data_IF_459452644493
#
_entry.id   IF_459452644493
#
_cell.length_a   1.000
_cell.length_b   1.000
_cell.length_c   1.000
_cell.angle_alpha   90.00
_cell.angle_beta   90.00
_cell.angle_gamma   90.00
#
_symmetry.space_group_name_H-M   'P 1'
#
loop_
_entity.id
_entity.type
_entity.pdbx_description
1 polymer ?
#
# COMPACT_ATOMS: atom_id res chain seq x y z
N UNK A 1 11.23 -3.35 1.07
CA UNK A 1 10.18 -4.06 1.40
C UNK A 1 10.11 -5.06 -0.23
N UNK A 2 9.52 -6.69 0.21
CA UNK A 2 9.26 -7.46 -0.95
C UNK A 2 7.54 -7.58 -0.64
N UNK A 3 6.90 -7.68 -1.65
CA UNK A 3 5.47 -7.84 -2.25
C UNK A 3 5.18 -7.62 -0.75
N UNK A 4 4.83 -9.37 0.01
CA UNK A 4 4.60 -8.92 1.13
C UNK A 4 4.67 -8.43 2.39
N UNK A 5 5.84 -7.68 2.99
CA UNK A 5 5.65 -6.73 3.57
C UNK A 5 5.15 -5.22 3.09
N UNK A 6 4.77 -4.97 1.72
CA UNK A 6 3.91 -3.72 1.33
C UNK A 6 2.47 -4.19 1.50
N UNK A 7 2.06 -5.73 1.76
CA UNK A 7 1.08 -5.94 1.72
C UNK A 7 0.11 -5.78 2.81
N UNK A 8 1.37 -5.98 4.13
CA UNK A 8 1.21 -6.23 5.28
C UNK A 8 0.83 -4.93 6.06
N UNK A 9 2.48 -3.79 5.21
CA UNK A 9 2.01 -2.62 5.55
C UNK A 9 0.46 -2.02 5.16
N UNK A 10 -0.15 -2.48 3.87
CA UNK A 10 -1.51 -1.96 3.58
C UNK A 10 -2.61 -2.33 4.00
N UNK A 11 -2.37 -3.72 4.52
CA UNK A 11 -3.49 -4.22 5.82
C UNK A 11 -3.63 -3.52 7.00
N UNK A 12 -1.93 -3.27 7.61
CA UNK A 12 -1.82 -2.32 8.72
C UNK A 12 -2.37 -1.29 8.81
N UNK A 13 -2.85 -0.28 7.44
CA UNK A 13 -3.47 0.92 7.34
C UNK A 13 -4.91 1.06 6.87
N UNK A 14 -5.80 -0.28 6.51
CA UNK A 14 -6.51 -0.73 6.18
C UNK A 14 -7.28 -0.45 4.36
N UNK A 15 -5.70 -0.30 3.91
CA UNK A 15 -5.73 0.34 2.38
C UNK A 15 -5.71 -0.90 1.81
N UNK A 16 -7.21 -1.00 0.77
CA UNK A 16 -7.63 -2.54 -0.21
C UNK A 16 -6.32 -2.03 -1.35
N UNK A 17 -6.19 -3.46 -1.63
CA UNK A 17 -5.22 -3.82 -2.94
C UNK A 17 -5.66 -5.03 -3.30
N UNK A 18 -5.23 -5.39 -4.55
CA UNK A 18 -5.64 -6.64 -5.50
C UNK A 18 -4.35 -7.75 -5.17
N UNK A 19 -4.53 -8.91 -5.05
CA UNK A 19 -3.75 -10.08 -5.09
C UNK A 19 -2.74 -10.11 -6.28
N UNK A 20 -3.36 -9.67 -7.52
CA UNK A 20 -2.51 -9.41 -8.75
C UNK A 20 -1.66 -8.01 -9.00
N UNK A 21 -1.56 -7.07 -7.73
CA UNK A 21 -0.96 -5.95 -7.72
C UNK A 21 0.70 -6.25 -7.73
N UNK A 22 1.49 -5.58 -8.26
CA UNK A 22 2.68 -5.86 -8.89
C UNK A 22 3.21 -4.49 -7.55
N UNK A 23 4.61 -4.84 -7.90
CA UNK A 23 5.15 -4.37 -6.44
C UNK A 23 5.18 -2.66 -6.60
N UNK A 24 5.38 -1.66 -7.54
CA UNK A 24 5.19 -0.76 -8.20
C UNK A 24 3.59 -0.11 -7.81
N UNK A 25 2.81 -0.87 -7.75
CA UNK A 25 1.36 -0.10 -7.28
C UNK A 25 0.80 -0.75 -5.64
N UNK A 26 1.79 -1.08 -5.17
CA UNK A 26 1.60 -1.91 -4.01
C UNK A 26 2.16 -0.28 -3.44
N UNK A 27 3.86 0.26 -3.42
CA UNK A 27 3.88 1.21 -3.21
C UNK A 27 3.31 2.84 -3.62
N UNK A 28 2.69 2.58 -4.50
CA UNK A 28 2.41 3.60 -4.84
C UNK A 28 0.97 3.74 -4.16
N UNK A 29 0.22 2.57 -3.58
CA UNK A 29 -1.02 2.37 -2.53
C UNK A 29 -0.47 3.24 -1.28
N UNK A 30 0.68 2.61 -0.74
CA UNK A 30 0.97 3.25 0.65
C UNK A 30 1.43 5.17 0.44
N UNK A 31 2.00 5.05 -0.46
CA UNK A 31 2.45 6.71 -0.78
C UNK A 31 1.41 7.84 -1.02
N UNK A 32 0.35 7.50 -1.42
CA UNK A 32 -1.08 7.35 -1.80
C UNK A 32 -1.68 7.60 -0.24
N UNK A 33 -1.84 6.63 0.76
CA UNK A 33 -2.25 6.58 1.72
C UNK A 33 -1.29 7.11 2.80
N UNK A 34 -0.23 7.71 2.99
CA UNK A 34 0.53 8.45 3.22
C UNK A 34 0.67 10.18 3.39
N UNK A 35 0.24 10.08 2.41
CA UNK A 35 0.04 11.40 2.10
C UNK A 35 -1.54 12.00 2.31
N UNK A 36 -2.33 11.15 3.02
CA UNK A 36 -4.00 11.55 3.16
C UNK A 36 -3.79 12.15 4.92
N UNK A 37 -2.87 12.85 5.26
CA UNK A 37 -2.87 13.71 6.76
C UNK A 37 -3.18 15.36 6.44
N UNK A 38 -3.09 15.51 5.53
CA UNK A 38 -2.92 16.84 4.98
C UNK A 38 -4.14 17.61 3.62
N UNK A 39 -5.56 17.48 4.05
CA UNK A 39 -6.90 17.85 3.94
C UNK A 39 -7.90 17.76 5.03
#
# INVERSE_FOLDING_TARGET
MTNSELRAELDSRSVSYSANDNKATLISLLEESDNHDGI
#
